data_IF_389887850347
#
_entry.id   IF_389887850347
#
_cell.length_a   1.000
_cell.length_b   1.000
_cell.length_c   1.000
_cell.angle_alpha   90.00
_cell.angle_beta   90.00
_cell.angle_gamma   90.00
#
_symmetry.space_group_name_H-M   'P 1'
#
loop_
_entity.id
_entity.type
_entity.pdbx_description
1 polymer ?
#
# COMPACT_ATOMS: atom_id res chain seq x y z
N UNK A 1 11.24 14.33 2.24
CA UNK A 1 9.64 14.01 2.71
C UNK A 1 8.56 14.50 1.76
N UNK A 2 7.50 13.44 1.32
CA UNK A 2 6.94 13.88 0.16
C UNK A 2 5.17 14.12 1.28
N UNK A 3 5.13 15.38 0.73
CA UNK A 3 3.99 15.91 1.91
C UNK A 3 2.45 15.40 0.84
N UNK A 4 1.89 14.52 1.79
CA UNK A 4 0.34 14.16 0.94
C UNK A 4 -0.83 14.94 1.91
N UNK A 5 -1.48 15.89 1.81
CA UNK A 5 -2.82 16.17 2.27
C UNK A 5 -3.75 15.86 1.30
N UNK A 6 -5.03 15.18 1.75
CA UNK A 6 -6.31 15.70 1.39
C UNK A 6 -6.97 15.20 2.95
N UNK A 7 -7.85 16.63 3.16
CA UNK A 7 -8.47 16.99 4.29
C UNK A 7 -8.26 16.24 5.95
N UNK A 8 -8.21 15.13 6.62
CA UNK A 8 -7.68 14.55 8.19
C UNK A 8 -5.92 14.03 7.14
N UNK A 9 -5.86 14.03 6.32
CA UNK A 9 -4.43 13.53 5.78
C UNK A 9 -3.82 11.98 6.39
N UNK A 10 -5.31 11.00 6.56
CA UNK A 10 -4.97 9.50 7.27
C UNK A 10 -5.83 8.36 6.41
N UNK A 11 -7.09 8.38 5.65
CA UNK A 11 -7.31 7.47 5.20
C UNK A 11 -6.74 7.60 3.30
N UNK A 12 -6.96 8.37 2.40
CA UNK A 12 -6.34 8.18 1.33
C UNK A 12 -4.51 8.65 1.45
N UNK A 13 -4.25 9.24 2.39
CA UNK A 13 -2.85 9.58 2.65
C UNK A 13 -2.41 7.72 2.93
N UNK A 14 -2.85 7.39 3.89
CA UNK A 14 -2.50 6.20 4.04
C UNK A 14 -2.75 4.68 3.37
N UNK A 15 -3.62 5.03 2.17
CA UNK A 15 -3.66 4.18 1.25
C UNK A 15 -2.61 4.36 0.27
N UNK A 16 -2.17 5.69 -0.26
CA UNK A 16 -0.94 5.69 -0.88
C UNK A 16 0.32 5.13 -0.51
N UNK A 17 0.75 5.41 1.25
CA UNK A 17 1.83 5.28 1.79
C UNK A 17 2.31 3.52 1.79
N UNK A 18 1.13 3.14 2.23
CA UNK A 18 0.90 1.23 1.66
C UNK A 18 0.97 1.38 0.65
N UNK A 19 0.17 1.62 -0.12
CA UNK A 19 0.44 1.37 -1.69
C UNK A 19 2.55 1.15 -2.39
N UNK A 20 2.42 2.59 -2.09
CA UNK A 20 3.97 2.82 -2.46
C UNK A 20 4.83 1.45 -1.68
N UNK A 21 4.85 1.23 -0.55
CA UNK A 21 6.05 0.58 0.55
C UNK A 21 5.76 -0.99 -0.12
N UNK A 22 3.92 -1.11 -0.47
CA UNK A 22 3.83 -2.83 -0.72
C UNK A 22 4.20 -2.96 -2.09
N UNK A 23 4.13 -1.81 -3.16
CA UNK A 23 5.06 -2.20 -4.58
C UNK A 23 6.54 -2.44 -4.39
N UNK A 24 7.21 -1.94 -3.64
CA UNK A 24 8.32 -1.80 -3.30
C UNK A 24 8.78 -3.09 -2.53
N UNK A 25 7.58 -3.85 -1.33
CA UNK A 25 8.35 -5.17 -1.35
C UNK A 25 8.17 -6.20 -1.98
N UNK A 26 7.16 -5.98 -3.09
CA UNK A 26 6.67 -6.84 -4.52
C UNK A 26 7.63 -7.01 -5.45
N UNK A 27 8.05 -6.34 -5.39
CA UNK A 27 9.60 -5.80 -6.45
C UNK A 27 10.98 -6.15 -6.10
N UNK A 28 10.90 -6.08 -4.56
CA UNK A 28 12.50 -6.61 -4.01
C UNK A 28 12.19 -8.31 -2.99
N UNK A 29 11.05 -8.41 -2.44
CA UNK A 29 11.02 -9.75 -2.06
C UNK A 29 9.85 -10.64 -2.69
N UNK A 30 9.49 -10.52 -3.72
CA UNK A 30 7.92 -11.01 -4.48
C UNK A 30 6.74 -11.52 -3.91
N UNK A 31 6.67 -10.33 -2.36
CA UNK A 31 5.18 -10.90 -1.40
C UNK A 31 5.59 -9.24 -0.16
N UNK A 32 4.33 -9.15 -0.13
CA UNK A 32 3.76 -8.02 0.67
C UNK A 32 3.28 -8.27 1.93
N UNK A 33 3.59 -7.59 3.27
CA UNK A 33 2.78 -7.63 4.66
C UNK A 33 2.14 -6.75 4.78
N UNK A 34 0.29 -6.06 4.16
CA UNK A 34 -0.40 -5.22 4.43
C UNK A 34 -0.28 -5.11 5.75
N UNK A 35 -1.15 -5.79 6.42
CA UNK A 35 -1.15 -5.86 7.82
C UNK A 35 0.05 -5.21 8.45
N UNK A 36 1.02 -6.16 8.58
CA UNK A 36 2.20 -5.33 9.26
C UNK A 36 2.33 -3.55 8.94
N UNK A 37 2.35 -3.34 7.74
CA UNK A 37 2.63 -2.05 7.29
C UNK A 37 1.53 -0.83 7.68
N UNK A 38 0.29 -1.93 7.56
CA UNK A 38 -1.10 -0.68 8.32
C UNK A 38 -0.80 -0.31 9.73
N UNK A 39 -0.25 -1.52 10.17
CA UNK A 39 -0.40 -1.71 11.81
C UNK A 39 0.85 -0.65 12.20
N UNK A 40 2.04 -0.63 11.86
CA UNK A 40 3.41 0.62 11.53
C UNK A 40 3.07 1.79 11.64
N UNK A 41 2.11 1.75 10.37
CA UNK A 41 1.40 3.85 10.23
C UNK A 41 0.99 4.23 10.98
N UNK A 42 -0.18 3.42 12.15
CA UNK A 42 -1.00 3.15 12.65
C UNK A 42 -0.12 4.01 14.13
N UNK A 43 0.66 2.94 14.16
CA UNK A 43 1.71 3.46 15.63
C UNK A 43 2.51 5.01 15.46
N UNK A 44 3.06 5.25 13.71
CA UNK A 44 3.19 6.28 13.58
C UNK A 44 2.09 7.54 13.69
N UNK A 45 0.96 7.29 13.03
CA UNK A 45 0.01 8.01 12.92
C UNK A 45 -1.48 7.40 13.32
N UNK A 46 -2.20 7.69 14.43
CA UNK A 46 -3.31 6.90 14.54
C UNK A 46 -4.37 7.28 13.58
N UNK A 47 -5.05 6.46 13.49
CA UNK A 47 -6.07 6.46 12.19
C UNK A 47 -5.91 6.11 10.80
N UNK A 48 -4.86 5.94 10.98
CA UNK A 48 -4.39 5.93 8.77
C UNK A 48 -4.53 4.58 8.80
N UNK A 49 -5.61 4.44 7.40
CA UNK A 49 -6.59 3.62 6.87
C UNK A 49 -7.59 3.30 7.87
N UNK A 50 -8.85 4.14 7.09
CA UNK A 50 -9.98 4.73 8.07
C UNK A 50 -11.13 3.65 8.07
N UNK A 51 -11.30 3.24 7.03
CA UNK A 51 -12.34 2.19 6.55
C UNK A 51 -12.06 0.59 5.65
N UNK A 52 -12.87 0.08 6.16
CA UNK A 52 -12.66 -1.34 5.32
C UNK A 52 -12.49 -1.58 4.06
N UNK A 53 -13.04 -0.50 3.27
CA UNK A 53 -13.67 0.20 1.58
C UNK A 53 -11.20 0.45 1.45
N UNK A 54 -10.81 0.73 1.85
CA UNK A 54 -9.54 1.34 1.94
C UNK A 54 -8.61 0.26 2.63
N UNK A 55 -9.13 -0.54 3.04
CA UNK A 55 -8.15 -2.10 3.49
C UNK A 55 -8.15 -2.78 2.31
N UNK A 56 -9.77 -2.86 1.70
CA UNK A 56 -9.65 -3.86 0.58
C UNK A 56 -9.01 -3.45 -0.58
N UNK A 57 -9.76 -1.97 -1.37
CA UNK A 57 -8.51 -1.35 -1.92
C UNK A 57 -6.90 -1.54 -2.26
N UNK A 58 -6.17 -1.45 -1.15
CA UNK A 58 -5.22 -1.99 -0.71
C UNK A 58 -4.65 -3.29 -1.01
N UNK A 59 -5.54 -4.38 -0.93
CA UNK A 59 -5.32 -5.95 -1.23
C UNK A 59 -5.61 -5.58 -2.88
N UNK A 60 -6.49 -4.90 -3.63
CA UNK A 60 -6.72 -4.83 -4.70
C UNK A 60 -5.73 -4.47 -5.69
N UNK A 61 -5.15 -3.42 -5.18
CA UNK A 61 -4.37 -2.46 -5.75
C UNK A 61 -2.85 -3.42 -5.90
N UNK A 62 -2.52 -3.81 -4.98
CA UNK A 62 -1.25 -4.86 -4.32
C UNK A 62 -1.12 -5.99 -5.53
N UNK A 63 -2.64 -6.82 -5.33
CA UNK A 63 -2.79 -8.11 -6.27
C UNK A 63 -2.65 -7.63 -8.09
N UNK A 64 -3.13 -6.85 -8.35
CA UNK A 64 -3.08 -6.20 -9.86
C UNK A 64 -1.47 -5.81 -10.23
N UNK A 65 -1.07 -4.47 -9.03
CA UNK A 65 0.43 -4.77 -9.24
C UNK A 65 1.60 -5.98 -9.46
N UNK A 66 1.23 -6.95 -8.52
CA UNK A 66 2.16 -8.19 -9.04
C UNK A 66 1.78 -8.79 -9.61
N UNK A 67 0.48 -8.82 -10.53
CA UNK A 67 -0.16 -9.61 -11.96
C UNK A 67 1.11 -9.20 -12.91
N UNK A 68 0.81 -7.71 -12.78
CA UNK A 68 1.39 -6.76 -13.93
C UNK A 68 3.10 -7.05 -14.05
N UNK A 69 3.84 -7.22 -12.24
CA UNK A 69 5.46 -7.70 -12.23
C UNK A 69 5.53 -9.05 -12.58
N UNK A 70 4.79 -9.92 -12.67
CA UNK A 70 4.58 -11.33 -13.57
C UNK A 70 5.00 -11.55 -14.76
N UNK A 71 3.81 -10.35 -15.26
CA UNK A 71 3.67 -10.26 -16.81
C UNK A 71 4.93 -9.80 -17.60
N UNK A 72 5.52 -8.69 -16.86
CA UNK A 72 6.21 -8.28 -17.17
C UNK A 72 7.91 -8.97 -17.36
N UNK A 73 8.29 -9.44 -16.07
CA UNK A 73 9.35 -10.69 -15.85
C UNK A 73 9.37 -11.91 -17.17
N UNK A 74 7.99 -11.87 -17.58
CA UNK A 74 7.77 -13.10 -18.31
C UNK A 74 8.03 -12.56 -19.94
N UNK A 75 8.47 -11.12 -20.01
CA UNK A 75 8.51 -11.13 -21.61
C UNK A 75 9.99 -10.63 -21.84
N UNK A 76 10.94 -11.37 -22.92
CA UNK A 76 12.42 -11.38 -23.10
C UNK A 76 12.72 -10.09 -23.29
#
# INVERSE_FOLDING_TARGET
PVLHHLSAGIGRTGCFIVSSIGCQQLREAGQVDILETVCQLRLDRGGMIQTTEQYQFLYSTLAQYSSQLQHQQVRP
#
